data_IF_898164769472
#
_entry.id   IF_898164769472
#
_cell.length_a   1.000
_cell.length_b   1.000
_cell.length_c   1.000
_cell.angle_alpha   90.00
_cell.angle_beta   90.00
_cell.angle_gamma   90.00
#
_symmetry.space_group_name_H-M   'P 1'
#
loop_
_entity.id
_entity.type
_entity.pdbx_description
1 polymer ?
#
# COMPACT_ATOMS: atom_id res chain seq x y z
N UNK A 1 12.49 -13.81 2.84
CA UNK A 1 11.67 -13.99 2.24
C UNK A 1 10.15 -13.20 2.28
N UNK A 2 9.27 -13.03 1.31
CA UNK A 2 8.25 -12.72 1.35
C UNK A 2 7.69 -12.95 2.49
N UNK A 3 6.82 -12.19 2.85
CA UNK A 3 5.67 -12.05 3.50
C UNK A 3 4.72 -12.80 3.13
N UNK A 4 3.71 -14.26 3.62
CA UNK A 4 3.32 -14.45 2.47
C UNK A 4 1.93 -13.44 3.50
N UNK A 5 1.79 -12.49 4.62
CA UNK A 5 0.82 -11.92 4.11
C UNK A 5 0.32 -10.81 3.10
N UNK A 6 1.72 -10.39 2.78
CA UNK A 6 1.48 -9.35 1.83
C UNK A 6 0.99 -10.13 0.47
N UNK A 7 1.21 -11.05 0.35
CA UNK A 7 0.98 -11.49 -1.18
C UNK A 7 -0.52 -12.04 -0.92
N UNK A 8 -1.01 -12.06 0.33
CA UNK A 8 -2.50 -12.56 0.09
C UNK A 8 -3.40 -11.82 0.06
N UNK A 9 -3.25 -10.03 -0.08
CA UNK A 9 -3.79 -8.78 -0.30
C UNK A 9 -3.43 -8.44 -1.85
N UNK A 10 -3.91 -9.10 -2.55
CA UNK A 10 -3.32 -9.24 -4.18
C UNK A 10 -4.04 -7.31 -4.48
N UNK A 11 -4.89 -6.78 -3.64
CA UNK A 11 -5.25 -5.55 -4.75
C UNK A 11 -6.15 -4.30 -3.49
N UNK A 12 -5.93 -3.10 -3.08
CA UNK A 12 -5.95 -2.03 -2.33
C UNK A 12 -7.18 -1.36 -3.54
N UNK A 13 -7.90 -0.83 -2.36
CA UNK A 13 -8.96 -0.14 -3.04
C UNK A 13 -8.76 1.25 -3.21
N UNK A 14 -8.93 1.95 -4.40
CA UNK A 14 -8.48 3.14 -4.02
C UNK A 14 -10.38 3.82 -4.34
N UNK A 15 -10.20 4.74 -3.33
CA UNK A 15 -10.94 5.84 -3.33
C UNK A 15 -11.06 7.33 -4.16
N UNK A 16 -11.74 6.72 -5.30
CA UNK A 16 -11.50 7.88 -6.34
C UNK A 16 -11.83 9.48 -5.71
N UNK A 17 -12.41 9.68 -5.13
CA UNK A 17 -13.10 10.65 -5.20
C UNK A 17 -11.58 11.69 -3.95
N UNK A 18 -11.55 10.72 -2.87
CA UNK A 18 -10.92 11.13 -1.93
C UNK A 18 -9.02 11.34 -2.59
N UNK A 19 -8.69 10.39 -3.89
CA UNK A 19 -7.79 10.40 -4.10
C UNK A 19 -7.57 11.45 -5.43
N UNK A 20 -8.48 11.79 -5.88
CA UNK A 20 -8.93 13.45 -7.06
C UNK A 20 -8.89 14.22 -5.80
N UNK A 21 -9.31 14.47 -4.51
CA UNK A 21 -9.41 15.67 -3.97
C UNK A 21 -7.73 16.09 -3.72
N UNK A 22 -7.12 14.69 -2.91
CA UNK A 22 -5.81 15.10 -2.67
C UNK A 22 -4.88 15.36 -3.84
N UNK A 23 -5.29 14.84 -4.91
CA UNK A 23 -4.17 15.02 -6.00
C UNK A 23 -4.49 16.72 -6.85
N UNK A 24 -5.16 17.36 -6.15
CA UNK A 24 -6.14 18.71 -7.27
C UNK A 24 -4.62 19.17 -8.33
N UNK A 25 -4.09 19.25 -7.50
CA UNK A 25 -2.92 20.55 -7.76
C UNK A 25 -1.66 19.25 -8.26
N UNK A 26 -1.46 18.56 -8.66
CA UNK A 26 -0.78 17.82 -8.83
C UNK A 26 -0.53 17.60 -10.70
N UNK A 27 0.76 17.44 -11.43
CA UNK A 27 0.18 17.38 -12.92
C UNK A 27 0.29 15.76 -12.83
N UNK A 28 0.05 15.29 -14.15
CA UNK A 28 0.00 13.50 -14.19
C UNK A 28 1.23 12.73 -13.94
N UNK A 29 2.44 13.63 -14.03
CA UNK A 29 3.35 13.24 -13.77
C UNK A 29 3.70 12.47 -11.96
N UNK A 30 3.33 13.54 -11.58
CA UNK A 30 3.00 13.45 -9.91
C UNK A 30 2.44 12.56 -9.66
N UNK A 31 1.31 12.15 -10.53
CA UNK A 31 0.20 11.38 -9.59
C UNK A 31 1.07 9.97 -10.19
N UNK A 32 1.76 9.78 -11.22
CA UNK A 32 2.32 8.64 -11.98
C UNK A 32 3.38 7.47 -11.01
N UNK A 33 4.29 8.92 -10.41
CA UNK A 33 4.90 8.78 -9.54
C UNK A 33 4.47 8.11 -8.15
N UNK A 34 3.95 8.95 -7.50
CA UNK A 34 2.59 8.65 -6.26
C UNK A 34 2.24 6.77 -6.82
N UNK A 35 1.67 6.83 -8.04
CA UNK A 35 1.20 5.62 -7.88
C UNK A 35 2.42 4.52 -7.39
N UNK A 36 3.02 4.37 -8.46
CA UNK A 36 4.32 3.30 -8.16
C UNK A 36 4.72 3.18 -7.36
N UNK A 37 4.62 4.46 -6.16
CA UNK A 37 5.34 4.26 -4.79
C UNK A 37 4.83 3.15 -4.16
N UNK A 38 2.77 3.85 -3.95
CA UNK A 38 1.93 3.29 -3.56
C UNK A 38 1.88 1.55 -4.30
N UNK A 39 2.11 1.52 -4.92
CA UNK A 39 1.92 -0.25 -5.59
C UNK A 39 3.42 -0.77 -5.34
N UNK A 40 4.68 0.05 -4.84
CA UNK A 40 5.58 -1.24 -4.58
C UNK A 40 5.35 -0.97 -3.03
N UNK A 41 5.12 0.12 -2.25
CA UNK A 41 4.70 -0.49 -0.61
C UNK A 41 3.63 -1.68 -0.56
N UNK A 42 2.63 -1.22 -1.10
CA UNK A 42 1.99 -2.39 -1.52
C UNK A 42 2.52 -3.94 -1.48
N UNK A 43 3.13 -4.23 -2.25
CA UNK A 43 3.80 -5.35 -2.69
C UNK A 43 5.22 -6.40 -1.65
N UNK A 44 5.57 -4.96 -1.21
CA UNK A 44 6.90 -4.90 -0.92
C UNK A 44 6.52 -4.79 1.38
N UNK A 45 5.42 -3.72 1.36
CA UNK A 45 5.37 -3.91 2.53
C UNK A 45 5.90 -1.72 2.46
N UNK A 46 6.16 -1.53 4.15
CA UNK A 46 7.07 -0.43 3.76
C UNK A 46 8.33 -0.77 3.31
N UNK A 47 8.80 0.94 3.04
CA UNK A 47 9.90 1.12 2.08
C UNK A 47 10.76 2.32 2.46
N UNK A 48 11.80 1.45 2.12
CA UNK A 48 13.23 2.72 2.37
C UNK A 48 13.50 3.97 2.35
N UNK A 49 13.45 4.69 3.43
CA UNK A 49 13.38 6.18 3.23
C UNK A 49 14.69 6.56 2.16
N UNK A 50 15.11 6.12 0.64
CA UNK A 50 15.90 6.24 0.01
C UNK A 50 15.95 6.76 -1.17
N UNK A 51 15.65 7.81 -1.49
CA UNK A 51 15.19 8.78 -2.45
C UNK A 51 15.74 8.18 -3.96
N UNK A 52 17.20 7.51 -3.73
CA UNK A 52 17.66 7.16 -5.21
C UNK A 52 17.03 5.60 -5.56
N UNK A 53 16.64 5.01 -4.71
CA UNK A 53 15.84 3.57 -4.35
C UNK A 53 14.47 3.80 -4.87
N UNK A 54 13.80 4.75 -4.07
CA UNK A 54 12.44 4.93 -4.42
C UNK A 54 12.44 5.91 -6.50
N UNK A 55 13.28 6.46 -6.41
CA UNK A 55 13.67 6.75 -8.06
C UNK A 55 13.44 6.03 -8.91
N UNK A 56 14.27 4.57 -8.39
CA UNK A 56 14.25 3.39 -9.48
C UNK A 56 12.54 2.44 -9.88
N UNK A 57 12.22 3.17 -8.33
CA UNK A 57 10.86 2.37 -8.14
C UNK A 57 10.17 3.11 -9.34
N UNK A 58 10.37 4.42 -9.10
CA UNK A 58 9.26 5.00 -9.60
C UNK A 58 9.78 5.27 -11.27
N UNK A 59 10.68 4.75 -11.74
CA UNK A 59 11.55 4.93 -13.05
C UNK A 59 11.84 5.71 -13.63
N UNK A 60 12.28 7.07 -12.86
CA UNK A 60 13.22 8.50 -12.91
C UNK A 60 13.85 8.48 -12.72
N UNK A 61 15.29 9.39 -12.92
CA UNK A 61 16.29 9.42 -13.07
C UNK A 61 16.19 10.05 -11.56
N UNK A 62 17.16 10.22 -11.04
CA UNK A 62 16.86 10.93 -9.32
C UNK A 62 16.86 12.18 -9.19
N UNK A 63 17.38 12.72 -10.16
CA UNK A 63 17.34 14.31 -10.33
C UNK A 63 15.66 14.57 -10.51
N UNK A 64 15.07 13.88 -11.89
CA UNK A 64 13.65 14.59 -12.01
C UNK A 64 12.72 14.17 -10.46
N UNK A 65 13.26 12.92 -9.96
CA UNK A 65 12.29 12.62 -8.95
C UNK A 65 12.13 13.17 -7.94
N UNK A 66 13.32 14.23 -7.17
CA UNK A 66 13.09 14.87 -6.21
C UNK A 66 12.17 15.90 -6.58
N UNK A 67 12.06 16.28 -7.88
CA UNK A 67 11.23 17.04 -7.96
C UNK A 67 9.59 16.79 -7.73
N UNK A 68 9.57 15.61 -8.12
CA UNK A 68 8.54 14.79 -7.87
C UNK A 68 8.27 15.10 -5.94
N UNK A 69 9.37 14.34 -5.47
CA UNK A 69 9.30 13.85 -4.15
C UNK A 69 8.83 15.23 -3.25
N UNK A 70 9.46 16.33 -3.96
CA UNK A 70 9.04 17.57 -2.70
C UNK A 70 7.58 17.62 -2.57
N UNK A 71 6.58 16.56 -3.41
CA UNK A 71 5.25 17.24 -3.57
C UNK A 71 4.27 15.52 -2.97
N UNK A 72 5.21 15.20 -3.15
CA UNK A 72 4.53 13.40 -2.78
C UNK A 72 5.09 13.34 -1.87
N UNK A 73 6.29 13.21 -1.31
CA UNK A 73 6.77 13.00 0.16
C UNK A 73 5.72 13.33 1.63
N UNK A 74 4.98 14.52 1.21
CA UNK A 74 3.59 14.87 2.48
C UNK A 74 2.71 13.85 2.37
N UNK A 75 2.67 12.88 1.36
CA UNK A 75 1.61 11.98 1.80
C UNK A 75 2.06 10.63 2.46
N UNK A 76 3.65 10.03 2.64
CA UNK A 76 4.43 9.28 3.16
C UNK A 76 4.49 9.83 4.88
N UNK A 77 4.67 8.69 5.63
CA UNK A 77 5.04 9.06 7.18
C UNK A 77 6.58 8.01 6.67
N UNK A 78 7.44 8.87 7.60
CA UNK A 78 8.78 8.35 7.95
C UNK A 78 8.86 7.62 9.95
N UNK A 79 9.48 6.53 9.73
CA UNK A 79 9.42 5.83 11.07
C UNK A 79 11.06 4.89 10.63
N UNK A 80 11.63 4.89 11.19
CA UNK A 80 12.80 4.15 11.39
C UNK A 80 13.76 4.22 10.12
N UNK A 81 13.80 4.78 9.13
CA UNK A 81 14.05 4.98 8.49
C UNK A 81 13.69 4.41 6.75
N UNK A 82 11.72 4.50 7.32
CA UNK A 82 11.05 3.44 6.75
C UNK A 82 9.74 4.87 6.13
N UNK A 83 9.68 4.39 4.73
CA UNK A 83 8.21 5.26 4.28
C UNK A 83 7.22 4.17 4.31
N UNK A 84 5.96 5.05 4.82
CA UNK A 84 4.53 4.19 4.57
C UNK A 84 3.07 5.08 4.12
N UNK A 85 2.09 4.74 3.47
CA UNK A 85 1.07 6.10 3.52
C UNK A 85 0.13 5.14 4.77
N UNK A 86 -0.26 5.81 5.60
CA UNK A 86 -1.04 5.08 6.67
C UNK A 86 -2.47 4.62 6.05
N UNK A 87 -2.81 5.55 4.85
CA UNK A 87 -3.94 5.19 4.26
C UNK A 87 -3.73 3.65 4.00
N UNK A 88 -2.65 3.19 3.12
CA UNK A 88 -2.51 2.09 2.49
C UNK A 88 -2.35 0.74 3.53
N UNK A 89 -1.59 1.27 4.51
CA UNK A 89 -1.25 0.49 5.79
C UNK A 89 -2.81 0.46 6.53
N UNK A 90 -3.44 1.19 6.74
CA UNK A 90 -4.85 0.76 7.54
C UNK A 90 -5.70 0.06 6.48
N UNK A 91 -5.69 0.02 5.05
CA UNK A 91 -6.52 -1.12 4.11
C UNK A 91 -5.61 -2.47 4.45
N UNK A 92 -4.25 -2.77 4.48
CA UNK A 92 -3.62 -3.70 4.30
C UNK A 92 -4.31 -4.50 5.65
N UNK A 93 -4.76 -3.67 6.92
CA UNK A 93 -4.35 -4.42 7.73
C UNK A 93 -5.89 -4.79 7.99
N UNK A 94 -6.89 -3.98 7.75
CA UNK A 94 -8.32 -4.25 7.20
C UNK A 94 -8.79 -5.61 6.57
N UNK A 95 -7.87 -5.58 5.44
CA UNK A 95 -7.71 -6.95 4.65
C UNK A 95 -7.36 -7.94 5.43
N UNK A 96 -6.38 -8.55 6.19
CA UNK A 96 -5.86 -9.23 6.91
C UNK A 96 -6.84 -9.31 8.40
N UNK A 97 -7.28 -8.26 8.98
CA UNK A 97 -8.23 -8.88 9.58
C UNK A 97 -9.38 -9.71 9.25
N UNK A 98 -10.08 -8.73 8.12
CA UNK A 98 -11.23 -9.00 7.63
C UNK A 98 -10.98 -10.48 7.09
N UNK A 99 -9.70 -11.55 6.35
CA UNK A 99 -10.08 -12.44 5.99
C UNK A 99 -9.39 -13.49 7.31
N UNK A 100 -9.00 -12.95 8.39
CA UNK A 100 -8.80 -13.77 9.02
C UNK A 100 -10.21 -14.27 9.81
N UNK A 101 -11.18 -13.48 10.00
CA UNK A 101 -12.63 -13.77 10.93
C UNK A 101 -13.02 -14.37 9.74
N UNK A 102 -12.91 -14.33 8.20
CA UNK A 102 -13.30 -14.79 7.34
C UNK A 102 -13.08 -16.87 7.49
N UNK A 103 -11.82 -17.00 7.65
CA UNK A 103 -11.40 -18.19 7.97
C UNK A 103 -11.64 -18.45 9.33
N UNK A 104 -11.89 -17.84 9.98
CA UNK A 104 -12.77 -18.36 11.51
C UNK A 104 -14.21 -18.56 11.68
N UNK A 105 -14.91 -17.78 10.93
CA UNK A 105 -15.97 -18.14 10.36
C UNK A 105 -16.16 -19.33 9.60
N UNK A 106 -15.48 -19.35 8.61
CA UNK A 106 -15.66 -20.83 8.17
C UNK A 106 -15.26 -22.23 8.67
N UNK A 107 -14.34 -22.40 9.21
CA UNK A 107 -13.89 -22.75 10.58
C UNK A 107 -15.28 -23.21 11.50
N UNK A 108 -15.82 -22.07 12.00
CA UNK A 108 -16.82 -22.50 12.59
C UNK A 108 -17.87 -23.41 12.10
N UNK A 109 -18.69 -22.79 10.69
CA UNK A 109 -19.17 -23.28 9.51
C UNK A 109 -19.60 -24.52 9.59
N UNK A 110 -17.99 -25.07 9.56
CA UNK A 110 -17.64 -26.13 9.06
C UNK A 110 -18.32 -26.80 10.02
N UNK A 111 -17.42 -26.94 10.99
CA UNK A 111 -17.52 -27.79 12.72
C UNK A 111 -19.09 -27.56 13.12
N UNK A 112 -20.01 -26.83 12.70
CA UNK A 112 -21.44 -26.93 13.00
C UNK A 112 -21.99 -27.70 12.06
N UNK A 113 -21.48 -27.64 10.87
CA UNK A 113 -21.77 -28.29 9.76
C UNK A 113 -21.80 -29.84 9.94
N UNK A 114 -20.42 -30.03 10.32
CA UNK A 114 -20.07 -31.68 10.52
C UNK A 114 -20.19 -32.38 12.02
N UNK A 115 -19.83 -31.21 12.45
CA UNK A 115 -19.60 -31.93 14.04
C UNK A 115 -21.45 -32.32 14.32
N UNK A 116 -22.38 -32.27 13.55
CA UNK A 116 -23.82 -32.88 13.89
C UNK A 116 -24.37 -33.75 13.23
N UNK A 117 -23.24 -34.69 12.48
CA UNK A 117 -23.40 -36.00 11.81
C UNK A 117 -23.26 -36.92 12.95
#
# INVERSE_FOLDING_TARGET
MKDKDITKSPAFRLYAADFYMDTLTWDTDDIGVYFCILMAEWVNGPLENDTRKLAKIAKKTHQKFIKNWSKISQKFTVSDGMIYNKRLELERGKQIEYREKQKEFGALGATKRWGHS
#
